data_IF_193157878482
#
_entry.id   IF_193157878482
#
_cell.length_a   1.000
_cell.length_b   1.000
_cell.length_c   1.000
_cell.angle_alpha   90.00
_cell.angle_beta   90.00
_cell.angle_gamma   90.00
#
_symmetry.space_group_name_H-M   'P 1'
#
loop_
_entity.id
_entity.type
_entity.pdbx_description
1 polymer ?
#
# COMPACT_ATOMS: atom_id res chain seq x y z
N UNK A 1 7.97 -21.56 -19.77
CA UNK A 1 7.42 -19.94 -19.95
C UNK A 1 6.20 -20.55 -20.96
N UNK A 2 4.87 -20.58 -20.73
CA UNK A 2 3.61 -20.87 -21.44
C UNK A 2 3.37 -19.42 -22.08
N UNK A 3 3.54 -19.69 -23.17
CA UNK A 3 3.26 -18.72 -24.46
C UNK A 3 1.81 -19.34 -24.61
N UNK A 4 0.71 -18.08 -24.67
CA UNK A 4 -0.89 -18.69 -24.75
C UNK A 4 -0.93 -17.93 -25.81
N UNK A 5 -2.14 -17.96 -26.14
CA UNK A 5 -2.43 -17.23 -28.21
C UNK A 5 -3.73 -16.48 -27.34
N UNK A 6 -3.90 -15.11 -27.50
CA UNK A 6 -5.28 -14.40 -27.08
C UNK A 6 -5.61 -13.31 -28.41
N UNK A 7 -6.65 -13.62 -29.36
CA UNK A 7 -7.49 -13.77 -30.36
C UNK A 7 -7.84 -12.26 -30.40
N UNK A 8 -7.32 -10.86 -30.81
CA UNK A 8 -7.95 -9.58 -30.97
C UNK A 8 -8.71 -9.39 -32.05
N UNK A 9 -9.66 -8.79 -32.20
CA UNK A 9 -10.64 -8.23 -33.22
C UNK A 9 -10.62 -6.64 -33.18
N UNK A 10 -10.12 -6.21 -34.16
CA UNK A 10 -9.21 -4.87 -34.30
C UNK A 10 -11.14 -4.23 -35.48
N UNK A 11 -10.77 -3.01 -35.22
CA UNK A 11 -11.88 -2.12 -36.21
C UNK A 11 -10.45 -1.79 -37.06
N UNK A 12 -9.21 -1.09 -36.43
CA UNK A 12 -8.27 -0.67 -37.27
C UNK A 12 -6.94 -0.69 -36.43
N UNK A 13 -5.99 -0.87 -36.65
CA UNK A 13 -4.84 -1.22 -36.37
C UNK A 13 -3.60 -0.55 -37.26
N UNK A 14 -2.42 0.69 -36.46
CA UNK A 14 -1.25 1.14 -36.90
C UNK A 14 -0.44 0.01 -36.63
N UNK A 15 0.68 -0.31 -37.24
CA UNK A 15 2.13 -0.73 -36.60
C UNK A 15 3.08 0.11 -36.86
N UNK A 16 3.58 0.46 -35.74
CA UNK A 16 4.61 2.11 -35.39
C UNK A 16 6.15 1.20 -35.07
N UNK A 17 7.32 1.66 -35.71
CA UNK A 17 8.65 1.19 -35.06
C UNK A 17 9.32 2.75 -34.68
N UNK A 18 9.23 3.13 -33.20
CA UNK A 18 10.19 4.04 -32.90
C UNK A 18 11.34 5.02 -33.18
N UNK A 19 11.91 3.65 -33.18
CA UNK A 19 13.67 3.29 -33.35
C UNK A 19 14.20 2.22 -34.34
N UNK A 20 14.69 2.41 -35.05
CA UNK A 20 15.47 1.17 -36.57
C UNK A 20 16.31 0.59 -35.22
N UNK A 21 17.23 1.09 -34.33
CA UNK A 21 17.71 0.43 -33.53
C UNK A 21 17.31 -0.59 -32.55
N UNK A 22 16.00 -0.08 -31.99
CA UNK A 22 15.35 -0.79 -30.80
C UNK A 22 14.53 -1.94 -31.15
N UNK A 23 14.30 -3.09 -30.19
CA UNK A 23 13.78 -3.67 -30.57
C UNK A 23 11.94 -4.01 -30.46
N UNK A 24 11.22 -2.65 -30.23
CA UNK A 24 10.49 -2.39 -29.76
C UNK A 24 9.55 -2.42 -30.95
N UNK A 25 8.26 -2.46 -30.99
CA UNK A 25 7.25 -2.30 -31.88
C UNK A 25 6.12 -2.30 -31.54
N UNK A 26 5.51 -0.74 -31.62
CA UNK A 26 3.99 -0.38 -30.88
C UNK A 26 3.02 -0.82 -31.70
N UNK A 27 1.60 -1.12 -31.86
CA UNK A 27 0.83 -1.13 -32.43
C UNK A 27 -0.40 -0.20 -31.55
N UNK A 28 -1.20 0.42 -32.24
CA UNK A 28 -2.23 0.95 -31.85
C UNK A 28 -3.19 0.63 -32.53
N UNK A 29 -4.46 0.30 -31.76
CA UNK A 29 -5.41 -0.07 -32.22
C UNK A 29 -6.82 0.04 -31.77
N UNK A 30 -7.96 0.65 -32.48
CA UNK A 30 -9.22 0.21 -32.02
C UNK A 30 -10.01 -0.50 -32.12
N UNK A 31 -10.47 -1.10 -31.00
CA UNK A 31 -10.75 -2.40 -30.92
C UNK A 31 -12.67 -2.07 -30.11
N UNK A 32 -13.34 -3.25 -30.69
CA UNK A 32 -14.67 -3.04 -30.58
C UNK A 32 -15.18 -3.92 -29.11
N UNK A 33 -15.69 -3.15 -28.38
CA UNK A 33 -15.67 -4.07 -27.03
C UNK A 33 -15.51 -5.79 -27.54
N UNK A 34 -16.80 -6.22 -28.24
CA UNK A 34 -16.98 -7.27 -27.99
C UNK A 34 -14.99 -7.88 -29.45
N UNK A 35 -14.32 -7.30 -29.69
CA UNK A 35 -13.39 -7.45 -30.03
C UNK A 35 -12.23 -8.15 -28.92
N UNK A 36 -12.12 -7.72 -27.66
CA UNK A 36 -11.28 -7.68 -26.78
C UNK A 36 -11.14 -9.26 -25.80
N UNK A 37 -10.32 -9.80 -26.34
CA UNK A 37 -9.99 -11.29 -25.50
C UNK A 37 -10.20 -11.29 -24.98
N UNK A 38 -10.85 -12.30 -24.06
CA UNK A 38 -11.44 -12.63 -22.66
C UNK A 38 -9.80 -13.34 -21.71
N UNK A 39 -9.69 -13.05 -20.71
CA UNK A 39 -8.53 -13.78 -20.13
C UNK A 39 -7.30 -13.33 -19.96
N UNK A 40 -7.46 -11.59 -20.85
CA UNK A 40 -5.73 -11.24 -20.60
C UNK A 40 -4.84 -11.25 -18.86
N UNK A 41 -3.71 -11.94 -18.93
CA UNK A 41 -3.15 -11.85 -17.60
C UNK A 41 -2.34 -10.24 -17.50
N UNK A 42 -3.07 -10.03 -16.29
CA UNK A 42 -3.09 -9.02 -15.65
C UNK A 42 -1.80 -8.23 -14.54
N UNK A 43 -0.82 -9.18 -14.60
CA UNK A 43 0.34 -9.11 -13.24
C UNK A 43 1.23 -8.32 -13.65
N UNK A 44 1.60 -7.72 -14.41
CA UNK A 44 2.30 -6.79 -14.46
C UNK A 44 1.49 -5.17 -14.45
N UNK A 45 0.33 -4.87 -14.22
CA UNK A 45 -0.53 -4.14 -13.71
C UNK A 45 -0.31 -3.40 -12.56
N UNK A 46 -0.06 -2.87 -12.15
CA UNK A 46 0.30 -2.01 -10.52
C UNK A 46 -0.54 -2.52 -9.89
N UNK A 47 -2.25 -2.16 -10.62
CA UNK A 47 -3.12 -2.65 -9.67
C UNK A 47 -3.92 -3.94 -10.39
N UNK A 48 -3.61 -4.78 -10.11
CA UNK A 48 -3.85 -6.18 -10.38
C UNK A 48 -5.52 -6.10 -10.51
N UNK A 49 -6.36 -6.80 -10.83
CA UNK A 49 -7.64 -7.27 -11.37
C UNK A 49 -7.39 -8.07 -10.10
N UNK A 50 -7.00 -9.11 -9.70
CA UNK A 50 -7.19 -9.98 -9.15
C UNK A 50 -7.14 -10.05 -7.34
N UNK A 51 -6.42 -8.66 -7.02
CA UNK A 51 -5.96 -7.99 -6.08
C UNK A 51 -7.33 -6.58 -5.31
N UNK A 52 -7.86 -7.14 -6.33
CA UNK A 52 -9.21 -5.93 -6.04
C UNK A 52 -10.28 -6.49 -5.39
N UNK A 53 -10.68 -7.80 -5.07
CA UNK A 53 -11.79 -8.09 -4.67
C UNK A 53 -13.02 -7.69 -4.59
N UNK A 54 -13.30 -7.71 -5.55
CA UNK A 54 -14.38 -6.51 -6.36
C UNK A 54 -16.01 -6.37 -5.58
N UNK A 55 -15.87 -5.68 -4.51
CA UNK A 55 -17.13 -4.77 -4.78
C UNK A 55 -17.21 -3.62 -5.68
N UNK A 56 -17.81 -3.63 -6.49
CA UNK A 56 -18.00 -2.43 -7.71
C UNK A 56 -18.17 -1.14 -7.18
N UNK A 57 -18.88 -1.35 -5.66
CA UNK A 57 -19.30 0.16 -5.16
C UNK A 57 -18.49 1.14 -4.14
N UNK A 58 -17.57 0.83 -4.73
CA UNK A 58 -16.42 1.42 -4.09
C UNK A 58 -15.61 2.71 -4.36
N UNK A 59 -15.23 3.40 -5.68
CA UNK A 59 -14.94 4.63 -6.28
C UNK A 59 -16.12 5.02 -7.67
N UNK A 60 -16.37 6.69 -6.98
CA UNK A 60 -17.31 7.48 -7.83
C UNK A 60 -16.48 6.84 -9.41
N UNK A 61 -15.20 6.93 -10.04
CA UNK A 61 -14.29 6.98 -10.92
C UNK A 61 -14.85 5.97 -11.72
N UNK A 62 -15.35 4.46 -10.99
CA UNK A 62 -15.32 3.48 -11.23
C UNK A 62 -16.80 3.04 -11.76
N UNK A 63 -17.82 3.76 -10.84
CA UNK A 63 -18.83 3.97 -11.35
C UNK A 63 -19.47 4.77 -12.31
N UNK A 64 -18.80 5.53 -12.79
CA UNK A 64 -18.80 6.85 -13.95
C UNK A 64 -18.54 5.75 -15.02
N UNK A 65 -17.05 4.75 -14.95
CA UNK A 65 -17.12 4.16 -15.98
C UNK A 65 -17.57 2.88 -16.45
N UNK A 66 -18.23 2.36 -15.32
CA UNK A 66 -19.21 1.51 -15.88
C UNK A 66 -20.35 2.38 -16.27
N UNK A 67 -21.31 3.09 -15.92
CA UNK A 67 -22.18 3.72 -16.75
C UNK A 67 -22.14 4.50 -17.86
N UNK A 68 -21.01 4.39 -18.56
CA UNK A 68 -20.27 5.27 -19.51
C UNK A 68 -20.32 3.92 -20.85
N UNK A 69 -19.57 2.51 -20.00
CA UNK A 69 -19.87 1.58 -20.93
C UNK A 69 -20.98 1.11 -21.01
N UNK A 70 -22.24 1.01 -19.86
CA UNK A 70 -23.68 0.83 -20.24
C UNK A 70 -24.43 1.73 -21.14
N UNK A 71 -23.55 3.13 -21.47
CA UNK A 71 -24.24 3.87 -22.41
C UNK A 71 -25.24 4.89 -21.32
N UNK A 72 -24.81 4.74 -19.99
CA UNK A 72 -25.81 5.38 -19.07
C UNK A 72 -25.79 6.45 -18.73
N UNK A 73 -24.00 6.89 -19.50
CA UNK A 73 -23.58 8.36 -19.11
C UNK A 73 -22.66 8.94 -20.37
N UNK A 74 -22.59 9.89 -20.25
CA UNK A 74 -22.44 10.97 -21.74
C UNK A 74 -22.86 10.23 -23.35
N UNK A 75 -22.22 10.93 -24.39
CA UNK A 75 -22.50 10.89 -25.79
C UNK A 75 -21.81 9.05 -25.91
N UNK A 76 -22.84 8.38 -26.85
CA UNK A 76 -22.56 6.65 -26.92
C UNK A 76 -21.47 6.98 -28.24
N UNK A 77 -20.68 6.01 -28.28
CA UNK A 77 -19.76 5.35 -29.45
C UNK A 77 -18.57 6.60 -28.85
N UNK A 78 -18.41 7.66 -28.14
CA UNK A 78 -17.40 8.26 -28.12
C UNK A 78 -16.31 7.71 -26.56
N UNK A 79 -16.56 6.68 -26.22
CA UNK A 79 -16.03 6.24 -24.98
C UNK A 79 -14.34 6.04 -25.49
N UNK A 80 -13.69 5.97 -26.27
CA UNK A 80 -12.12 6.01 -26.49
C UNK A 80 -11.88 7.53 -26.87
N UNK A 81 -12.71 8.60 -26.73
CA UNK A 81 -12.45 9.73 -26.58
C UNK A 81 -12.14 10.17 -25.20
N UNK A 82 -12.82 9.26 -24.18
CA UNK A 82 -12.88 9.63 -22.80
C UNK A 82 -12.05 8.85 -22.06
N UNK A 83 -11.66 7.62 -22.29
CA UNK A 83 -10.79 6.88 -21.45
C UNK A 83 -9.58 6.58 -22.09
N UNK A 84 -8.35 6.45 -21.27
CA UNK A 84 -6.88 6.27 -21.47
C UNK A 84 -6.57 4.81 -22.41
N UNK A 85 -7.47 4.01 -22.74
CA UNK A 85 -7.09 3.21 -23.07
C UNK A 85 -6.54 1.48 -22.55
N UNK A 86 -6.21 0.41 -23.06
CA UNK A 86 -5.49 -0.41 -22.81
C UNK A 86 -3.92 -0.36 -22.92
N UNK A 87 -3.24 -0.92 -22.61
CA UNK A 87 -2.21 -0.83 -22.34
C UNK A 87 -1.58 -2.41 -22.28
N UNK A 88 -0.84 -2.91 -23.28
CA UNK A 88 -0.16 -4.15 -23.37
C UNK A 88 1.32 -4.51 -23.53
N UNK A 89 1.91 -5.66 -22.63
CA UNK A 89 3.10 -6.07 -23.43
C UNK A 89 2.76 -7.34 -23.73
N UNK A 90 3.34 -7.63 -24.74
CA UNK A 90 3.01 -8.68 -25.58
C UNK A 90 4.44 -9.31 -26.49
N UNK A 91 4.59 -10.86 -26.67
CA UNK A 91 6.14 -10.98 -27.09
C UNK A 91 5.73 -11.24 -28.77
N UNK A 92 4.23 -11.24 -29.07
CA UNK A 92 4.28 -10.90 -30.78
C UNK A 92 3.09 -10.65 -30.83
N UNK A 93 2.65 -10.08 -32.39
CA UNK A 93 1.85 -9.65 -32.77
C UNK A 93 1.65 -10.53 -34.35
N UNK A 94 0.61 -11.07 -34.34
CA UNK A 94 0.32 -12.14 -35.64
C UNK A 94 -0.79 -11.76 -36.49
N UNK A 95 -0.80 -11.11 -38.07
CA UNK A 95 -1.87 -10.47 -38.37
C UNK A 95 -2.37 -12.13 -39.11
N UNK A 96 -3.82 -12.13 -38.96
CA UNK A 96 -4.87 -13.46 -39.48
C UNK A 96 -5.70 -13.12 -40.75
N UNK A 97 -6.19 -11.70 -40.36
CA UNK A 97 -7.21 -11.47 -41.39
C UNK A 97 -7.04 -9.36 -41.41
N UNK A 98 -7.70 -8.94 -41.92
CA UNK A 98 -7.89 -7.52 -41.35
C UNK A 98 -8.28 -7.06 -40.92
N UNK A 99 -8.99 -7.81 -39.97
CA UNK A 99 -9.89 -7.39 -38.68
C UNK A 99 -9.56 -8.59 -37.91
N UNK A 100 -8.41 -9.53 -37.64
CA UNK A 100 -7.84 -10.24 -36.47
C UNK A 100 -6.62 -10.73 -36.29
N UNK A 101 -6.33 -10.22 -35.51
CA UNK A 101 -4.78 -10.59 -35.04
C UNK A 101 -4.61 -11.62 -33.96
N UNK A 102 -3.17 -12.61 -33.38
CA UNK A 102 -3.05 -13.17 -32.66
C UNK A 102 -2.27 -12.78 -31.94
N UNK A 103 -2.27 -12.40 -30.28
CA UNK A 103 -1.40 -11.92 -29.75
C UNK A 103 -0.80 -13.20 -28.89
N UNK A 104 0.56 -13.41 -28.99
CA UNK A 104 1.56 -13.84 -28.04
C UNK A 104 1.43 -13.47 -26.72
N UNK A 105 1.38 -13.90 -25.72
CA UNK A 105 1.74 -13.43 -24.74
C UNK A 105 1.93 -14.66 -23.77
N UNK A 106 3.28 -14.15 -22.68
CA UNK A 106 3.81 -15.15 -21.70
C UNK A 106 3.04 -14.74 -20.75
N UNK A 107 1.86 -15.77 -20.24
CA UNK A 107 1.04 -15.08 -18.97
C UNK A 107 1.51 -14.82 -17.49
N UNK A 108 3.01 -15.41 -17.42
CA UNK A 108 3.90 -14.69 -16.23
C UNK A 108 4.51 -12.92 -16.42
N UNK A 109 5.37 -12.98 -17.88
CA UNK A 109 5.92 -11.92 -17.73
C UNK A 109 5.26 -10.79 -18.49
N UNK A 110 4.45 -10.69 -19.04
CA UNK A 110 3.35 -10.01 -20.15
C UNK A 110 2.25 -9.98 -20.08
N UNK A 111 1.22 -8.90 -20.87
CA UNK A 111 -0.18 -9.02 -20.55
C UNK A 111 -0.12 -7.41 -20.36
N UNK A 112 -1.63 -6.83 -19.85
CA UNK A 112 -2.20 -5.47 -18.87
C UNK A 112 -0.78 -5.17 -18.40
N UNK A 113 -0.53 -3.71 -18.92
CA UNK A 113 0.02 -2.77 -18.19
C UNK A 113 -0.25 -1.77 -17.39
N UNK A 114 -1.24 -1.37 -18.11
CA UNK A 114 -1.97 -0.21 -17.73
C UNK A 114 -3.48 -0.62 -18.20
N UNK A 115 -4.94 0.45 -17.67
CA UNK A 115 -6.01 0.26 -17.99
C UNK A 115 -6.63 -1.40 -17.45
N UNK A 116 -6.15 -2.05 -16.73
CA UNK A 116 -7.16 -3.46 -16.42
C UNK A 116 -8.29 -2.95 -16.19
N UNK A 117 -8.85 -2.10 -14.80
CA UNK A 117 -10.13 -1.89 -14.55
C UNK A 117 -11.29 -1.19 -16.07
N UNK A 118 -10.37 -0.78 -17.20
CA UNK A 118 -11.10 -0.22 -18.34
C UNK A 118 -11.37 -1.48 -19.13
N UNK A 119 -10.51 -2.82 -19.16
CA UNK A 119 -10.77 -3.93 -19.60
C UNK A 119 -11.69 -4.88 -18.77
N UNK A 120 -11.63 -5.17 -17.54
CA UNK A 120 -12.62 -5.62 -16.41
C UNK A 120 -13.86 -5.23 -16.99
N UNK A 121 -13.76 -3.56 -16.42
CA UNK A 121 -15.47 -3.62 -16.85
C UNK A 121 -15.98 -3.97 -17.99
N UNK A 122 -15.02 -3.62 -19.29
CA UNK A 122 -15.71 -3.73 -20.95
C UNK A 122 -15.73 -5.20 -20.76
N UNK A 123 -15.16 -6.28 -20.50
CA UNK A 123 -15.14 -7.69 -20.84
C UNK A 123 -16.43 -8.23 -19.85
N UNK A 124 -16.38 -7.45 -18.56
CA UNK A 124 -17.49 -7.67 -17.65
C UNK A 124 -19.13 -7.62 -18.42
N UNK A 125 -19.22 -6.16 -18.60
CA UNK A 125 -20.51 -5.61 -19.44
C UNK A 125 -20.40 -6.25 -20.96
N UNK A 126 -20.08 -6.86 -21.54
CA UNK A 126 -19.65 -7.86 -22.47
C UNK A 126 -20.40 -9.22 -22.81
N UNK A 127 -20.12 -10.03 -21.50
CA UNK A 127 -20.11 -11.02 -20.73
C UNK A 127 -21.73 -10.86 -20.28
N UNK A 128 -22.30 -9.84 -19.85
CA UNK A 128 -23.72 -9.45 -19.39
C UNK A 128 -24.67 -9.18 -20.79
N UNK A 129 -23.74 -8.45 -21.37
CA UNK A 129 -24.75 -8.07 -22.50
C UNK A 129 -24.88 -6.83 -22.38
N UNK A 130 -24.46 -6.12 -21.55
CA UNK A 130 -25.29 -4.87 -21.30
C UNK A 130 -24.48 -3.59 -21.50
N UNK A 131 -22.99 -4.00 -22.40
CA UNK A 131 -22.46 -3.43 -23.12
C UNK A 131 -23.10 -2.73 -24.27
N UNK A 132 -22.46 -1.04 -24.16
CA UNK A 132 -22.97 -0.05 -25.47
C UNK A 132 -21.75 -0.91 -26.55
N UNK A 133 -22.57 -0.37 -27.69
CA UNK A 133 -21.41 -0.71 -29.24
C UNK A 133 -20.33 0.28 -29.24
N UNK A 134 -19.61 -0.04 -29.05
CA UNK A 134 -18.45 1.42 -28.80
C UNK A 134 -16.92 0.63 -28.76
N UNK A 135 -15.89 1.26 -28.65
CA UNK A 135 -14.75 0.76 -29.35
C UNK A 135 -13.65 1.51 -27.60
N UNK A 136 -12.75 0.96 -27.93
CA UNK A 136 -11.57 1.14 -26.82
C UNK A 136 -10.30 1.47 -27.85
N UNK A 137 -9.34 2.60 -27.34
CA UNK A 137 -7.61 2.76 -27.72
C UNK A 137 -6.89 1.18 -27.36
N UNK A 138 -6.34 0.74 -28.23
CA UNK A 138 -5.43 -0.32 -27.47
C UNK A 138 -4.34 -0.57 -27.40
N UNK A 139 -3.06 0.31 -27.16
CA UNK A 139 -1.83 0.08 -27.26
C UNK A 139 -0.63 -1.09 -27.04
N UNK A 140 -0.32 -1.69 -27.75
CA UNK A 140 0.26 -3.31 -27.82
C UNK A 140 1.79 -2.87 -28.29
N UNK A 141 2.35 -2.78 -26.60
CA UNK A 141 4.23 -2.96 -26.98
C UNK A 141 4.48 -4.53 -27.24
N UNK A 142 5.26 -4.94 -28.42
CA UNK A 142 6.53 -5.90 -28.85
C UNK A 142 7.79 -5.80 -28.49
N UNK A 143 8.59 -6.81 -28.21
CA UNK A 143 9.83 -7.28 -27.76
C UNK A 143 10.74 -6.03 -26.70
N UNK A 144 10.03 -6.09 -26.03
CA UNK A 144 10.43 -5.51 -24.72
C UNK A 144 11.44 -6.31 -23.65
N UNK A 145 12.04 -6.35 -23.12
CA UNK A 145 12.40 -7.12 -22.39
C UNK A 145 12.11 -6.79 -20.73
N UNK A 146 12.47 -8.18 -19.90
CA UNK A 146 11.94 -7.86 -18.72
C UNK A 146 11.66 -6.51 -17.73
N UNK A 147 13.11 -6.15 -17.79
CA UNK A 147 13.57 -4.44 -17.30
C UNK A 147 12.62 -3.54 -18.06
N UNK A 148 12.54 -3.73 -18.91
CA UNK A 148 11.58 -2.37 -19.72
C UNK A 148 10.06 -2.70 -19.35
N UNK A 149 9.61 -3.52 -19.34
CA UNK A 149 7.97 -4.16 -19.30
C UNK A 149 7.63 -3.11 -17.50
N UNK A 150 8.55 -4.09 -16.69
CA UNK A 150 8.77 -3.16 -15.40
C UNK A 150 8.62 -1.92 -15.40
N UNK A 151 9.57 -1.07 -16.11
CA UNK A 151 9.53 0.38 -16.09
C UNK A 151 8.61 1.13 -16.57
N UNK A 152 8.19 0.68 -17.97
CA UNK A 152 6.60 1.22 -18.81
C UNK A 152 5.42 1.07 -17.77
N UNK A 153 5.31 -0.49 -17.04
CA UNK A 153 4.16 -0.38 -15.94
C UNK A 153 3.92 0.72 -14.94
N UNK A 154 5.25 0.66 -14.04
CA UNK A 154 5.63 2.05 -13.32
C UNK A 154 5.14 3.12 -14.02
N UNK A 155 5.90 3.35 -15.21
CA UNK A 155 5.64 4.68 -15.78
C UNK A 155 4.15 5.15 -16.04
N UNK A 156 3.88 4.27 -16.57
CA UNK A 156 2.33 4.40 -17.43
C UNK A 156 1.38 4.75 -16.23
N UNK A 157 1.92 3.83 -14.55
CA UNK A 157 0.75 3.48 -13.38
C UNK A 157 0.48 4.97 -12.71
N UNK A 158 2.30 5.31 -12.71
CA UNK A 158 2.26 6.96 -11.93
C UNK A 158 1.68 8.29 -12.36
N UNK A 159 1.69 8.25 -13.77
CA UNK A 159 0.72 9.59 -14.31
C UNK A 159 -0.56 9.48 -13.44
N UNK A 160 -0.88 8.63 -13.18
CA UNK A 160 -2.34 8.25 -11.86
C UNK A 160 -1.81 8.37 -10.78
N UNK A 161 -1.53 9.07 -9.29
CA UNK A 161 -1.02 8.81 -7.77
C UNK A 161 -1.26 7.51 -8.03
N UNK A 162 0.07 6.88 -8.47
CA UNK A 162 0.39 5.35 -7.57
C UNK A 162 0.86 5.49 -6.38
N UNK A 163 0.33 4.80 -5.26
CA UNK A 163 0.89 4.51 -4.23
C UNK A 163 2.38 3.94 -4.52
N UNK A 164 3.32 4.60 -3.47
CA UNK A 164 4.74 4.35 -2.98
C UNK A 164 4.58 2.40 -3.19
N UNK A 165 3.73 2.19 -2.26
CA UNK A 165 3.57 0.74 -1.40
C UNK A 165 3.42 -0.51 -2.78
N UNK A 166 2.46 0.11 -3.92
CA UNK A 166 2.25 -0.47 -5.05
C UNK A 166 3.55 -0.61 -6.23
N UNK A 167 4.31 0.33 -6.04
CA UNK A 167 5.24 0.51 -6.83
C UNK A 167 6.39 -0.81 -6.29
N UNK A 168 6.82 -0.53 -5.17
CA UNK A 168 7.28 -1.27 -4.14
C UNK A 168 7.12 -2.82 -4.31
N UNK A 169 6.11 -2.75 -4.43
CA UNK A 169 5.41 -4.55 -3.99
C UNK A 169 5.74 -4.94 -5.91
N UNK A 170 5.31 -4.13 -6.86
CA UNK A 170 5.85 -4.84 -7.92
C UNK A 170 7.00 -4.83 -8.37
N UNK A 171 8.00 -4.16 -7.70
CA UNK A 171 9.84 -4.05 -7.92
C UNK A 171 9.78 -5.42 -6.70
N UNK A 172 9.06 -6.15 -6.09
CA UNK A 172 9.04 -7.22 -5.34
C UNK A 172 10.27 -6.95 -3.91
N UNK A 173 10.18 -5.76 -3.85
CA UNK A 173 10.71 -5.26 -2.71
C UNK A 173 10.28 -5.94 -1.12
N UNK A 174 8.87 -6.19 -0.58
CA UNK A 174 8.20 -7.13 0.16
C UNK A 174 8.13 -8.24 0.63
N UNK A 175 9.37 -9.03 -0.71
CA UNK A 175 9.57 -10.63 -0.89
C UNK A 175 9.85 -11.36 0.37
N UNK A 176 11.20 -10.51 1.19
CA UNK A 176 12.06 -11.04 1.95
C UNK A 176 11.04 -11.19 3.25
N UNK A 177 10.26 -9.80 2.69
CA UNK A 177 9.10 -9.64 4.17
C UNK A 177 7.93 -10.70 4.57
N UNK A 178 7.29 -11.02 3.30
CA UNK A 178 6.49 -12.01 2.66
C UNK A 178 6.52 -13.32 3.23
N UNK A 179 7.90 -13.69 2.84
CA UNK A 179 8.91 -14.82 3.29
C UNK A 179 9.14 -15.47 4.75
N UNK A 180 9.69 -14.27 5.15
CA UNK A 180 9.62 -13.95 6.67
C UNK A 180 8.21 -14.45 7.54
N UNK A 181 7.17 -13.73 6.95
CA UNK A 181 6.13 -13.74 7.42
C UNK A 181 5.46 -15.35 7.80
N UNK A 182 5.40 -15.51 6.19
CA UNK A 182 5.17 -17.23 5.75
C UNK A 182 5.96 -18.29 6.79
N UNK A 183 7.09 -18.34 6.95
CA UNK A 183 8.06 -19.35 7.42
C UNK A 183 7.32 -19.36 9.26
N UNK A 184 7.43 -18.04 9.51
CA UNK A 184 6.90 -18.06 10.92
C UNK A 184 5.30 -18.67 11.11
N UNK A 185 4.84 -17.95 10.21
CA UNK A 185 3.36 -18.62 9.90
C UNK A 185 2.70 -17.55 11.05
N UNK A 186 2.83 -16.49 10.87
CA UNK A 186 2.40 -15.53 11.53
C UNK A 186 0.68 -15.56 10.98
N UNK A 187 -0.02 -15.07 12.00
CA UNK A 187 -1.61 -15.20 11.93
C UNK A 187 -2.08 -14.21 11.43
N UNK A 188 -1.22 -13.21 10.69
CA UNK A 188 -1.85 -11.49 10.17
C UNK A 188 -0.79 -11.69 8.65
N UNK A 189 -0.43 -12.56 8.58
CA UNK A 189 0.46 -12.71 7.57
C UNK A 189 -0.48 -12.77 5.60
N UNK A 190 -2.01 -13.40 6.16
CA UNK A 190 -2.61 -13.05 5.06
C UNK A 190 -3.56 -11.95 5.46
N UNK A 191 -3.22 -10.40 6.00
CA UNK A 191 -3.91 -9.37 6.11
C UNK A 191 -3.01 -8.40 5.99
N UNK A 192 -1.89 -8.46 5.64
CA UNK A 192 -0.77 -7.29 5.20
C UNK A 192 -1.26 -6.79 3.60
N UNK A 193 -1.96 -5.80 2.75
CA UNK A 193 -2.23 -5.02 2.26
C UNK A 193 -0.60 -4.65 1.34
N UNK A 194 -0.38 -5.08 0.87
CA UNK A 194 1.03 -4.77 -0.50
C UNK A 194 0.46 -3.57 -0.90
N UNK A 195 -0.41 -3.85 -1.47
CA UNK A 195 -0.56 -2.39 -2.79
C UNK A 195 -2.32 -1.71 -2.72
N UNK A 196 -2.44 -0.46 -3.20
CA UNK A 196 -3.18 0.39 -3.01
C UNK A 196 -4.73 -0.06 -3.38
N UNK A 197 -5.94 -0.49 -2.50
CA UNK A 197 -7.26 -0.87 -2.74
C UNK A 197 -7.14 -2.40 -2.19
N UNK A 198 -6.07 -3.00 -2.14
CA UNK A 198 -6.11 -4.09 -1.51
C UNK A 198 -7.57 -4.38 -0.47
N UNK A 199 -8.05 -5.21 -0.06
CA UNK A 199 -9.14 -5.39 0.72
C UNK A 199 -8.17 -6.27 2.33
N UNK A 200 -6.68 -6.18 2.34
CA UNK A 200 -6.82 -6.70 3.56
C UNK A 200 -6.19 -5.35 4.21
N UNK A 201 -6.68 -5.42 5.87
CA UNK A 201 -6.96 -4.54 6.91
C UNK A 201 -6.05 -3.82 6.70
N UNK A 202 -4.55 -4.67 7.22
CA UNK A 202 -3.40 -3.96 7.62
C UNK A 202 -2.07 -3.12 6.39
N UNK A 203 -2.17 -2.30 6.35
CA UNK A 203 -1.30 -1.30 5.05
C UNK A 203 0.19 -1.90 5.33
N UNK A 204 0.62 -1.98 4.36
CA UNK A 204 2.17 -2.30 4.66
C UNK A 204 3.25 -1.51 4.72
N UNK A 205 2.48 0.03 4.51
CA UNK A 205 2.99 1.33 4.88
C UNK A 205 2.86 1.98 5.91
N UNK A 206 1.75 0.94 7.09
CA UNK A 206 1.79 1.40 7.89
C UNK A 206 2.86 0.35 9.23
N UNK A 207 2.71 -0.94 8.08
CA UNK A 207 3.82 -1.81 9.11
C UNK A 207 5.29 -1.44 9.23
N UNK A 208 6.20 -1.00 8.05
CA UNK A 208 6.87 -0.35 7.54
C UNK A 208 7.55 0.38 8.44
N UNK A 209 6.36 1.75 8.18
CA UNK A 209 6.74 2.93 9.19
C UNK A 209 6.56 2.80 11.07
N UNK A 210 6.05 1.37 11.35
CA UNK A 210 6.42 1.33 12.61
C UNK A 210 7.60 0.56 13.20
N UNK A 211 8.18 -0.69 12.12
CA UNK A 211 9.33 -0.99 12.00
C UNK A 211 10.73 0.14 11.70
N UNK A 212 10.59 0.87 10.81
CA UNK A 212 11.17 2.08 10.95
C UNK A 212 11.44 2.94 12.15
N UNK A 213 10.20 3.37 12.62
CA UNK A 213 10.47 4.59 14.14
C UNK A 213 11.06 3.66 15.24
N UNK A 214 11.78 2.34 15.13
CA UNK A 214 11.94 1.83 16.08
C UNK A 214 13.49 1.34 15.53
N UNK A 215 13.94 1.74 14.46
CA UNK A 215 15.56 1.88 13.83
C UNK A 215 16.51 2.75 15.00
N UNK A 216 17.00 1.42 16.18
CA UNK A 216 18.11 2.29 16.58
C UNK A 216 19.61 2.98 15.77
N UNK A 217 19.65 2.58 14.92
CA UNK A 217 21.08 2.66 13.86
C UNK A 217 20.87 4.22 12.94
N UNK A 218 19.54 4.28 12.73
CA UNK A 218 18.96 5.82 11.75
C UNK A 218 18.24 6.98 12.85
N UNK A 219 18.07 6.39 13.58
CA UNK A 219 17.75 7.44 14.18
C UNK A 219 17.91 7.08 15.89
N UNK A 220 19.20 7.28 16.38
CA UNK A 220 20.10 7.12 17.60
C UNK A 220 19.60 7.73 19.34
N UNK A 221 19.62 6.63 20.05
CA UNK A 221 19.40 6.79 20.95
C UNK A 221 19.48 8.13 21.99
N UNK A 222 20.95 8.71 21.57
CA UNK A 222 21.07 10.12 22.29
C UNK A 222 20.47 10.98 21.52
N UNK A 223 19.44 11.70 22.14
CA UNK A 223 18.57 12.83 22.16
C UNK A 223 19.01 13.94 21.72
N UNK A 224 20.38 14.41 22.11
CA UNK A 224 21.34 15.22 21.02
C UNK A 224 21.48 15.07 20.11
N UNK A 225 21.74 13.83 19.27
CA UNK A 225 21.59 13.45 18.15
C UNK A 225 20.47 13.67 17.31
N UNK A 226 18.86 13.77 17.88
CA UNK A 226 18.08 14.15 17.04
C UNK A 226 17.31 15.20 16.52
N UNK A 227 18.45 15.91 15.22
CA UNK A 227 18.39 17.03 14.57
C UNK A 227 17.72 16.53 13.17
N UNK A 228 16.32 17.01 12.48
CA UNK A 228 16.10 17.53 11.62
C UNK A 228 15.66 15.61 10.93
N UNK A 229 16.93 15.43 10.19
CA UNK A 229 16.67 14.30 9.56
C UNK A 229 16.69 12.59 10.38
N UNK A 230 17.46 13.10 11.57
CA UNK A 230 17.72 11.97 12.35
C UNK A 230 16.86 11.61 13.66
N UNK A 231 15.91 12.53 13.97
CA UNK A 231 14.60 12.62 14.53
C UNK A 231 13.36 11.23 14.11
N UNK A 232 13.29 10.63 14.84
CA UNK A 232 12.21 9.34 14.70
C UNK A 232 10.72 9.98 14.18
N UNK A 233 10.76 10.98 14.20
CA UNK A 233 9.28 11.91 13.78
C UNK A 233 9.58 11.66 12.33
N UNK A 234 10.51 11.65 11.67
CA UNK A 234 10.76 11.18 9.56
C UNK A 234 10.10 9.68 9.84
N UNK A 235 9.99 8.97 10.59
CA UNK A 235 9.31 7.90 10.39
C UNK A 235 7.21 8.36 10.13
N UNK A 236 7.41 9.67 10.61
CA UNK A 236 5.95 9.95 10.44
C UNK A 236 5.33 10.57 9.38
N UNK A 237 6.67 11.45 9.44
CA UNK A 237 6.14 12.28 8.57
C UNK A 237 5.75 12.56 7.40
N UNK A 238 6.63 11.46 6.45
CA UNK A 238 6.74 11.03 4.95
C UNK A 238 6.63 9.50 4.87
N UNK A 239 5.40 9.56 4.33
CA UNK A 239 4.85 8.20 3.92
C UNK A 239 5.97 7.38 3.27
N UNK A 240 6.02 8.15 2.24
CA UNK A 240 6.82 8.05 1.01
C UNK A 240 8.45 7.94 1.29
N UNK A 241 8.64 9.04 1.97
CA UNK A 241 10.19 9.15 2.25
C UNK A 241 10.60 7.83 3.11
N UNK A 242 9.55 7.18 4.01
CA UNK A 242 9.98 5.86 4.74
C UNK A 242 10.20 4.71 3.74
N UNK A 243 8.71 4.84 2.70
CA UNK A 243 8.92 3.43 2.29
C UNK A 243 10.35 3.66 1.49
N UNK A 244 11.00 4.69 0.70
CA UNK A 244 11.96 5.03 0.18
C UNK A 244 13.22 4.33 1.08
N UNK A 245 12.95 5.07 2.40
CA UNK A 245 14.26 4.70 2.94
C UNK A 245 14.74 3.06 3.49
N UNK A 246 13.06 2.35 3.49
CA UNK A 246 13.01 0.88 3.81
C UNK A 246 13.59 -0.01 2.37
N UNK A 247 13.39 0.76 1.26
CA UNK A 247 13.54 -0.11 -0.19
C UNK A 247 15.58 -0.06 0.06
N UNK A 248 15.74 1.33 0.14
CA UNK A 248 17.51 1.50 0.24
C UNK A 248 18.22 1.11 0.70
N UNK A 249 17.62 0.49 2.61
CA UNK A 249 17.92 -0.17 3.36
C UNK A 249 17.76 -1.69 3.71
N UNK A 250 17.32 -2.05 2.48
CA UNK A 250 16.45 -3.82 2.93
C UNK A 250 17.27 -4.14 3.50
N UNK A 251 18.34 -5.25 3.42
CA UNK A 251 19.46 -5.55 4.44
C UNK A 251 19.28 -5.62 5.53
N UNK A 252 19.49 -3.94 6.13
CA UNK A 252 19.35 -3.81 7.38
C UNK A 252 17.99 -4.00 7.92
N UNK A 253 16.92 -3.69 7.29
CA UNK A 253 15.82 -4.17 7.88
C UNK A 253 15.24 -5.61 8.12
N UNK A 254 15.64 -6.57 7.18
CA UNK A 254 15.41 -7.55 6.99
C UNK A 254 16.44 -8.00 8.36
N UNK A 255 17.23 -7.79 9.04
CA UNK A 255 18.06 -8.35 10.37
C UNK A 255 16.76 -7.82 11.01
N UNK A 256 16.00 -6.77 11.59
CA UNK A 256 14.76 -6.24 12.07
C UNK A 256 13.33 -7.44 11.98
N UNK A 257 13.51 -8.03 11.04
CA UNK A 257 12.45 -8.66 11.47
C UNK A 257 12.00 -9.48 12.48
N UNK A 258 13.02 -9.85 13.09
CA UNK A 258 12.75 -10.23 14.39
C UNK A 258 11.92 -9.75 15.40
N UNK A 259 11.62 -8.55 15.25
CA UNK A 259 11.28 -7.15 15.73
C UNK A 259 10.16 -7.56 15.90
N UNK A 260 9.34 -7.09 14.46
CA UNK A 260 8.37 -7.11 13.76
C UNK A 260 6.95 -7.60 14.68
N UNK A 261 6.60 -8.96 14.45
CA UNK A 261 5.78 -9.45 15.39
C UNK A 261 5.44 -8.91 16.87
N UNK A 262 6.62 -8.55 17.77
CA UNK A 262 6.21 -7.95 19.06
C UNK A 262 5.74 -6.45 18.43
N UNK A 263 6.76 -5.50 17.68
CA UNK A 263 6.25 -4.36 17.44
C UNK A 263 5.08 -4.13 17.22
N UNK A 264 4.03 -5.00 16.40
CA UNK A 264 2.49 -4.95 16.11
C UNK A 264 1.61 -5.43 17.47
N UNK A 265 2.16 -6.18 18.09
CA UNK A 265 1.69 -6.34 19.10
C UNK A 265 1.50 -5.37 19.83
N UNK A 266 2.77 -4.74 20.63
CA UNK A 266 3.12 -3.20 21.15
C UNK A 266 2.43 -2.48 20.94
N UNK A 267 2.10 -2.10 19.54
CA UNK A 267 1.19 -0.89 19.10
C UNK A 267 -0.03 -1.27 18.95
N UNK A 268 -0.74 -2.11 19.16
CA UNK A 268 -2.22 -2.55 19.42
C UNK A 268 -2.33 -2.47 20.79
N UNK A 269 -1.34 -2.92 21.20
CA UNK A 269 -1.52 -3.31 23.07
C UNK A 269 -1.15 -1.36 23.64
N UNK A 270 -0.54 -0.30 23.13
CA UNK A 270 -0.51 0.71 23.29
C UNK A 270 -1.81 1.38 22.76
N UNK A 271 -2.02 1.11 22.06
CA UNK A 271 -3.68 1.76 21.01
C UNK A 271 -5.12 1.66 21.69
N UNK A 272 -5.08 0.21 22.99
CA UNK A 272 -6.09 0.12 23.75
C UNK A 272 -5.69 0.50 25.18
N UNK A 273 -4.50 0.29 25.63
CA UNK A 273 -4.20 0.92 26.89
C UNK A 273 -4.18 2.28 27.01
N UNK A 274 -3.71 3.06 26.44
CA UNK A 274 -3.73 4.35 26.62
C UNK A 274 -5.22 5.28 26.99
N UNK A 275 -6.59 4.42 26.09
CA UNK A 275 -7.84 5.55 26.28
C UNK A 275 -8.32 4.69 27.47
N UNK A 276 -8.12 3.33 27.68
CA UNK A 276 -8.25 2.72 29.25
C UNK A 276 -7.62 3.64 31.01
N UNK A 277 -6.34 3.73 30.13
CA UNK A 277 -5.62 4.65 31.29
C UNK A 277 -5.93 5.95 31.61
N UNK A 278 -6.46 6.50 30.51
CA UNK A 278 -6.89 8.02 30.29
C UNK A 278 -8.30 7.93 31.16
N UNK A 279 -8.85 7.08 30.88
CA UNK A 279 -10.30 7.18 31.79
C UNK A 279 -10.29 6.71 32.92
N UNK A 280 -9.07 6.09 33.11
CA UNK A 280 -8.86 5.92 35.01
C UNK A 280 -8.31 6.92 35.52
N UNK A 281 -7.55 7.90 34.91
CA UNK A 281 -6.98 8.76 35.61
C UNK A 281 -8.05 10.15 35.59
N UNK A 282 -8.48 10.47 34.17
CA UNK A 282 -9.78 11.34 34.49
C UNK A 282 -11.07 11.38 34.27
N UNK A 283 -11.71 10.37 35.16
CA UNK A 283 -12.89 9.89 35.37
C UNK A 283 -14.34 11.25 35.03
N UNK A 284 -13.91 12.58 35.54
CA UNK A 284 -14.58 13.40 35.59
C UNK A 284 -14.38 14.38 34.30
N UNK A 285 -13.24 14.53 33.56
CA UNK A 285 -13.13 15.34 32.51
C UNK A 285 -14.11 14.76 31.39
N UNK A 286 -14.93 15.57 30.77
CA UNK A 286 -15.78 15.43 29.36
C UNK A 286 -14.88 14.44 28.45
N UNK A 287 -15.32 13.45 28.22
CA UNK A 287 -15.19 11.95 27.67
C UNK A 287 -14.71 12.26 26.12
N UNK A 288 -14.53 13.57 25.36
CA UNK A 288 -14.18 13.36 24.57
C UNK A 288 -12.93 14.13 24.15
N UNK A 289 -11.90 13.62 24.39
CA UNK A 289 -10.00 14.49 23.76
C UNK A 289 -9.99 13.73 22.61
N UNK A 290 -9.76 14.92 21.49
CA UNK A 290 -9.49 14.51 20.22
C UNK A 290 -8.22 13.54 19.65
N UNK A 291 -7.91 12.97 21.01
CA UNK A 291 -6.66 11.87 20.91
C UNK A 291 -7.33 10.25 20.88
N UNK A 292 -8.33 10.26 21.52
CA UNK A 292 -9.05 8.76 21.83
C UNK A 292 -10.27 9.00 20.52
N UNK A 293 -10.47 8.22 19.66
CA UNK A 293 -11.87 7.58 18.68
C UNK A 293 -12.46 6.66 19.28
N UNK A 294 -13.98 7.07 19.62
CA UNK A 294 -14.72 6.15 20.06
C UNK A 294 -16.46 6.32 19.13
N UNK A 295 -15.85 6.53 17.57
CA UNK A 295 -16.88 6.88 17.02
C UNK A 295 -16.91 5.29 16.06
N UNK A 296 -16.10 4.72 16.41
CA UNK A 296 -15.91 2.74 15.57
C UNK A 296 -15.43 1.97 16.14
N UNK A 297 -15.91 0.57 16.33
CA UNK A 297 -15.42 -0.37 17.12
C UNK A 297 -14.24 -0.74 16.02
N UNK A 298 -13.40 -1.19 16.76
CA UNK A 298 -11.87 -1.30 15.91
C UNK A 298 -11.53 -2.75 16.18
N UNK A 299 -11.21 -3.70 15.32
CA UNK A 299 -10.39 -4.69 15.13
C UNK A 299 -9.02 -4.43 15.58
N UNK A 300 -8.52 -4.93 16.66
CA UNK A 300 -7.25 -5.37 16.65
C UNK A 300 -6.38 -6.35 16.40
N UNK A 301 -6.05 -6.79 15.45
CA UNK A 301 -5.88 -7.90 14.40
C UNK A 301 -4.95 -8.47 15.25
N UNK A 302 -4.08 -8.60 15.80
CA UNK A 302 -2.74 -9.19 16.22
C UNK A 302 -3.42 -9.77 17.60
N UNK A 303 -3.83 -8.80 18.40
CA UNK A 303 -4.75 -9.44 19.74
C UNK A 303 -6.10 -10.23 19.68
N UNK A 304 -6.19 -10.04 18.18
CA UNK A 304 -7.29 -10.94 18.35
C UNK A 304 -8.74 -10.56 18.59
N UNK A 305 -8.93 -9.51 19.04
CA UNK A 305 -10.23 -8.60 19.74
C UNK A 305 -10.58 -7.41 18.84
N UNK A 306 -11.64 -6.81 19.53
CA UNK A 306 -12.45 -5.55 19.11
C UNK A 306 -12.01 -4.46 20.46
N UNK A 307 -12.04 -3.19 20.16
CA UNK A 307 -12.02 -2.27 20.77
C UNK A 307 -13.02 -1.31 20.43
N UNK A 308 -13.80 -0.54 21.70
CA UNK A 308 -14.83 0.52 21.40
C UNK A 308 -14.05 1.87 21.23
N UNK A 309 -12.54 2.42 22.27
CA UNK A 309 -12.17 3.32 22.39
C UNK A 309 -10.69 2.99 22.05
N UNK A 310 -9.92 3.72 21.09
CA UNK A 310 -8.71 3.44 20.58
C UNK A 310 -8.10 4.94 20.53
N UNK A 311 -6.52 4.77 21.14
CA UNK A 311 -5.63 6.05 20.37
C UNK A 311 -6.00 6.20 19.14
N UNK A 312 -5.50 7.51 18.42
CA UNK A 312 -5.86 7.24 16.76
C UNK A 312 -4.35 7.43 16.72
N UNK A 313 -4.54 6.13 15.42
CA UNK A 313 -3.45 5.62 14.76
C UNK A 313 -1.95 6.51 14.32
N UNK A 314 -1.74 8.14 14.23
CA UNK A 314 -0.87 8.37 14.39
C UNK A 314 -0.12 8.81 15.78
N UNK A 315 -0.97 8.40 16.55
CA UNK A 315 -0.33 8.60 18.20
C UNK A 315 0.18 7.23 18.40
N UNK A 316 0.06 6.53 18.13
CA UNK A 316 1.04 5.66 18.11
C UNK A 316 2.60 5.05 18.14
N UNK A 317 2.65 5.92 16.85
CA UNK A 317 4.28 6.10 16.69
C UNK A 317 5.15 6.56 17.59
N UNK A 318 4.33 8.09 17.87
CA UNK A 318 5.43 8.46 18.88
C UNK A 318 5.57 7.84 20.15
N UNK A 319 4.75 7.35 20.92
CA UNK A 319 5.01 6.32 22.01
C UNK A 319 5.38 5.21 21.75
N UNK A 320 5.17 4.38 20.80
CA UNK A 320 6.15 3.20 20.14
C UNK A 320 7.33 3.44 19.95
N UNK A 321 7.94 4.85 19.60
CA UNK A 321 9.34 4.85 19.19
C UNK A 321 9.94 5.16 20.61
N UNK A 322 9.72 5.30 21.54
CA UNK A 322 10.35 5.58 22.83
C UNK A 322 10.87 3.86 23.18
N UNK A 323 10.39 3.32 22.95
CA UNK A 323 10.44 1.46 23.14
C UNK A 323 11.89 1.61 22.83
N UNK A 324 12.23 2.36 21.87
CA UNK A 324 13.66 1.97 21.16
C UNK A 324 14.86 1.49 21.64
N UNK A 325 14.71 2.16 22.63
CA UNK A 325 15.93 2.30 24.09
C UNK A 325 16.34 0.64 24.82
N UNK A 326 15.36 0.20 24.41
CA UNK A 326 15.00 -1.00 24.99
C UNK A 326 15.20 -2.21 23.39
N UNK A 327 16.37 -1.89 22.76
CA UNK A 327 16.69 -2.65 21.84
C UNK A 327 18.08 -2.31 21.52
N UNK A 328 18.58 -3.24 21.74
CA UNK A 328 20.17 -3.65 21.15
C UNK A 328 20.94 -3.11 19.75
N UNK A 329 21.43 -1.81 19.97
CA UNK A 329 21.83 -1.45 18.32
C UNK A 329 22.32 -2.30 17.54
N UNK A 330 23.58 -3.16 18.20
CA UNK A 330 24.36 -4.24 17.84
C UNK A 330 23.77 -5.58 17.14
N UNK A 331 23.00 -5.64 18.16
CA UNK A 331 22.47 -7.68 17.77
C UNK A 331 20.45 -7.04 16.93
N UNK A 332 20.23 -6.21 16.93
CA UNK A 332 19.11 -5.27 16.45
C UNK A 332 17.83 -6.82 16.94
N UNK A 333 17.78 -6.62 18.37
CA UNK A 333 16.65 -7.58 18.99
C UNK A 333 15.92 -6.80 20.56
N UNK A 334 15.38 -6.77 21.05
CA UNK A 334 15.24 -6.42 22.00
C UNK A 334 16.39 -6.91 23.32
N UNK A 335 16.49 -5.91 24.37
CA UNK A 335 17.71 -6.65 24.97
C UNK A 335 17.29 -7.32 26.18
N UNK A 336 15.76 -7.51 26.55
CA UNK A 336 15.52 -8.21 27.27
C UNK A 336 13.83 -8.71 26.65
N UNK A 337 13.22 -9.49 27.49
CA UNK A 337 12.01 -10.64 27.09
C UNK A 337 11.17 -9.81 26.69
N UNK A 338 10.14 -10.21 25.80
CA UNK A 338 9.10 -8.90 25.49
C UNK A 338 8.31 -8.69 26.40
N UNK A 339 7.80 -10.05 27.33
CA UNK A 339 7.27 -9.70 28.68
C UNK A 339 7.62 -8.64 29.38
N UNK A 340 9.03 -8.65 29.22
CA UNK A 340 9.50 -7.24 30.33
C UNK A 340 9.03 -6.19 29.60
N UNK A 341 9.61 -5.68 28.10
CA UNK A 341 8.94 -4.89 27.52
C UNK A 341 7.43 -4.68 27.38
N UNK A 342 6.65 -5.34 27.82
CA UNK A 342 5.23 -5.45 27.81
C UNK A 342 4.87 -4.29 29.13
N UNK A 343 5.62 -5.26 30.36
CA UNK A 343 6.10 -4.62 32.17
C UNK A 343 6.42 -3.02 32.20
N UNK A 344 7.25 -2.84 31.04
CA UNK A 344 7.72 -1.52 31.17
C UNK A 344 5.86 -0.82 30.16
N UNK A 345 6.01 -0.41 29.79
CA UNK A 345 5.07 -0.55 29.29
C UNK A 345 3.75 0.11 30.14
N UNK A 346 3.16 -1.06 30.69
CA UNK A 346 2.26 -1.04 31.72
C UNK A 346 2.71 -0.07 32.51
N UNK A 347 3.88 -0.40 33.07
CA UNK A 347 4.03 0.96 34.21
C UNK A 347 4.32 2.22 33.80
N UNK A 348 4.94 2.58 32.67
CA UNK A 348 4.85 3.85 32.26
C UNK A 348 3.87 5.04 31.54
N UNK A 349 2.42 3.55 31.54
CA UNK A 349 1.11 3.99 30.82
C UNK A 349 1.16 5.62 31.57
N UNK A 350 0.84 5.96 32.88
CA UNK A 350 0.17 7.05 33.56
C UNK A 350 0.77 8.43 32.95
N UNK A 351 2.33 7.74 32.81
CA UNK A 351 3.06 9.06 32.40
C UNK A 351 2.88 9.58 31.36
N UNK A 352 2.78 8.69 30.57
CA UNK A 352 2.19 8.68 28.77
C UNK A 352 0.94 9.31 28.26
N UNK A 353 -0.23 8.92 29.46
CA UNK A 353 -1.23 9.30 29.26
C UNK A 353 -0.86 11.05 29.74
N UNK A 354 -0.57 10.95 30.65
CA UNK A 354 -0.24 12.91 31.19
C UNK A 354 0.81 13.42 29.84
N UNK A 355 1.52 13.03 29.29
CA UNK A 355 2.21 13.75 28.03
C UNK A 355 1.03 13.93 26.77
N UNK A 356 0.72 12.89 26.43
CA UNK A 356 -0.41 13.22 25.61
C UNK A 356 -1.68 14.34 25.91
N UNK A 357 -2.10 13.92 27.10
CA UNK A 357 -2.74 15.13 27.42
C UNK A 357 -2.50 16.36 27.79
N UNK A 358 -1.47 16.81 28.43
CA UNK A 358 -0.66 18.09 27.90
C UNK A 358 -0.58 18.96 26.50
N UNK A 359 0.16 17.95 25.44
CA UNK A 359 0.32 17.83 24.34
C UNK A 359 -1.17 18.21 23.89
N UNK A 360 -2.04 17.71 23.64
CA UNK A 360 -3.58 17.63 23.66
C UNK A 360 -3.53 19.38 23.55
N UNK A 361 -3.65 19.26 25.13
CA UNK A 361 -4.14 21.07 25.23
C UNK A 361 -3.61 22.24 24.62
N UNK A 362 -2.05 21.67 24.53
CA UNK A 362 -1.38 22.97 24.07
C UNK A 362 -1.59 22.99 22.26
N UNK A 363 -1.96 22.35 22.18
CA UNK A 363 -2.21 22.10 20.25
C UNK A 363 -4.10 21.68 19.87
N UNK A 364 -4.74 22.23 20.90
CA UNK A 364 -6.34 22.15 20.91
C UNK A 364 -6.78 20.73 20.28
N UNK A 365 -6.88 19.50 21.06
CA UNK A 365 -7.12 18.55 20.99
C UNK A 365 -6.73 18.12 19.59
N UNK A 366 -6.19 18.31 18.67
CA UNK A 366 -5.98 17.95 17.34
C UNK A 366 -4.35 16.66 17.21
N UNK A 367 -4.81 15.47 16.89
CA UNK A 367 -4.25 14.65 16.61
C UNK A 367 -3.19 14.31 15.59
N UNK A 368 -3.00 15.33 14.77
CA UNK A 368 -2.54 15.88 13.41
C UNK A 368 -0.74 16.95 13.92
N UNK A 369 -1.08 17.51 14.46
CA UNK A 369 -0.34 18.38 15.01
C UNK A 369 0.11 17.82 16.10
N UNK A 370 -0.24 17.06 17.15
CA UNK A 370 0.44 16.42 18.04
C UNK A 370 1.60 15.05 18.02
N UNK A 371 0.85 14.33 16.35
CA UNK A 371 1.44 13.78 15.99
C UNK A 371 2.85 14.02 15.65
N UNK A 372 2.73 14.93 15.04
CA UNK A 372 4.73 15.94 14.82
C UNK A 372 4.78 16.66 15.56
N UNK A 373 4.77 17.32 16.91
CA UNK A 373 5.43 17.44 17.83
C UNK A 373 6.47 16.74 18.42
N UNK A 374 7.51 17.00 18.23
CA UNK A 374 8.91 16.27 18.44
C UNK A 374 8.72 16.06 19.94
N UNK A 375 7.71 17.44 21.12
CA UNK A 375 8.08 17.15 22.68
C UNK A 375 7.64 15.70 22.84
N UNK A 376 6.55 15.49 22.28
CA UNK A 376 6.04 14.11 22.87
C UNK A 376 6.55 13.06 21.95
N UNK A 377 7.42 12.82 21.19
CA UNK A 377 8.55 11.62 20.89
C UNK A 377 9.79 11.78 22.09
N UNK A 378 10.08 13.11 22.22
CA UNK A 378 11.32 13.14 23.50
C UNK A 378 10.75 12.78 24.53
N UNK A 379 9.74 13.12 25.23
CA UNK A 379 8.64 12.95 26.26
C UNK A 379 8.49 11.41 26.34
N UNK A 380 8.08 10.46 25.53
CA UNK A 380 7.63 9.23 25.54
C UNK A 380 9.13 8.46 25.63
N UNK A 381 10.17 8.95 24.96
CA UNK A 381 11.36 8.17 24.87
C UNK A 381 11.99 8.59 26.66
N UNK A 382 12.15 9.60 26.98
CA UNK A 382 12.43 9.88 28.28
C UNK A 382 11.72 9.07 29.13
N UNK A 383 10.59 9.13 29.60
CA UNK A 383 9.33 7.97 29.98
C UNK A 383 9.76 6.50 30.11
N UNK A 384 9.87 6.17 28.82
CA UNK A 384 10.34 4.44 28.82
C UNK A 384 12.00 4.27 29.64
N UNK A 385 12.74 5.51 29.34
CA UNK A 385 14.13 4.99 29.69
C UNK A 385 13.95 5.26 31.40
N UNK A 386 13.04 6.00 32.20
CA UNK A 386 12.96 6.03 33.56
C UNK A 386 12.53 4.42 33.82
N UNK A 387 11.92 3.64 32.89
CA UNK A 387 10.97 2.40 33.26
C UNK A 387 11.61 1.46 33.13
N UNK A 388 12.59 1.33 32.15
CA UNK A 388 13.68 0.80 31.98
C UNK A 388 14.47 -0.05 32.51
#
# INVERSE_FOLDING_TARGET
MAIKKYPLRVKEIKRIKPSNSEPEVIHIAYVPFSGLPQGLPGKLNVRTIDDLGFSPTKTAVYKTVERTVQGKEGRKGKFHLKNNGISLAVSSVVKITNDLYDLFIDEDNEGIVNGGHTYELITRNVDAGTAIDAQVEVKITEGMDLETKEEVAIGLNSQVNVDQTSILNTKKVFNSLKDFLAEQKHPYEDKIAYQMNALEPINIGEVISKLVCLDVVNYPLDRQMWIKSKHPVQAYLGKTATLTKYDQNLEHYEKMFKLLPNILELAEIIQVAIPTEHARQFRNASNRVGYIDTSKVKRMYILGKESKSNLIDGLVKPLLSGFRSLIDPNTLSWDRSFTEVKKVLKESLPELVMYLKSTANALDNKPSPMARDTRLWTDAAATIDRYK
#
